data_IF_765134709831
#
_entry.id   IF_765134709831
#
_cell.length_a   1.000
_cell.length_b   1.000
_cell.length_c   1.000
_cell.angle_alpha   90.00
_cell.angle_beta   90.00
_cell.angle_gamma   90.00
#
_symmetry.space_group_name_H-M   'P 1'
#
loop_
_entity.id
_entity.type
_entity.pdbx_description
1 polymer ?
#
# COMPACT_ATOMS: atom_id res chain seq x y z
N UNK A 1 -17.66 6.61 9.97
CA UNK A 1 -18.07 8.26 9.22
C UNK A 1 -16.78 8.31 7.98
N UNK A 2 -17.36 9.15 6.82
CA UNK A 2 -16.44 9.66 6.17
C UNK A 2 -15.70 10.95 6.07
N UNK A 3 -14.39 10.97 5.82
CA UNK A 3 -13.68 12.61 6.53
C UNK A 3 -14.55 13.25 5.15
N UNK A 4 -14.59 14.60 6.04
CA UNK A 4 -15.48 15.96 5.24
C UNK A 4 -14.40 16.99 5.26
N UNK A 5 -14.39 17.29 3.76
CA UNK A 5 -13.52 18.59 3.19
C UNK A 5 -13.66 19.31 4.15
N UNK A 6 -12.96 20.23 4.38
CA UNK A 6 -12.20 21.76 4.65
C UNK A 6 -13.44 22.98 3.96
N UNK A 7 -13.60 22.40 2.46
CA UNK A 7 -13.86 23.00 1.59
C UNK A 7 -15.71 22.98 1.90
N UNK A 8 -15.87 21.82 1.77
CA UNK A 8 -17.48 21.82 1.89
C UNK A 8 -17.95 21.99 3.49
N UNK A 9 -17.02 22.20 4.35
CA UNK A 9 -17.34 22.87 5.80
C UNK A 9 -17.25 24.08 5.96
N UNK A 10 -16.98 24.58 4.88
CA UNK A 10 -16.35 26.05 4.64
C UNK A 10 -17.81 26.25 3.85
N UNK A 11 -17.73 26.02 2.45
CA UNK A 11 -19.30 26.33 1.45
C UNK A 11 -20.41 26.28 2.62
N UNK A 12 -21.06 25.49 3.35
CA UNK A 12 -22.05 25.21 4.19
C UNK A 12 -22.30 26.45 5.01
N UNK A 13 -20.91 26.43 5.86
CA UNK A 13 -20.92 27.07 6.76
C UNK A 13 -20.72 28.66 6.39
N UNK A 14 -20.87 29.36 5.42
CA UNK A 14 -20.14 30.39 5.08
C UNK A 14 -18.73 30.94 5.56
N UNK A 15 -17.69 30.08 6.07
CA UNK A 15 -16.98 30.80 7.14
C UNK A 15 -15.56 30.18 5.88
N UNK A 16 -14.66 31.16 6.17
CA UNK A 16 -13.38 30.80 5.08
C UNK A 16 -12.58 29.27 5.78
N UNK A 17 -11.91 29.12 4.92
CA UNK A 17 -11.24 27.32 5.05
C UNK A 17 -10.24 27.38 6.12
N UNK A 18 -9.42 28.25 6.55
CA UNK A 18 -8.95 28.65 7.73
C UNK A 18 -9.92 28.88 9.06
N UNK A 19 -10.78 29.34 9.14
CA UNK A 19 -12.22 29.65 10.10
C UNK A 19 -12.42 27.97 10.46
N UNK A 20 -12.49 26.98 9.96
CA UNK A 20 -12.91 25.78 9.58
C UNK A 20 -11.96 25.11 10.33
N UNK A 21 -10.82 25.12 9.59
CA UNK A 21 -9.45 24.69 10.82
C UNK A 21 -9.24 24.85 11.75
N UNK A 22 -9.15 25.86 12.21
CA UNK A 22 -9.48 26.60 13.66
C UNK A 22 -10.64 26.01 14.46
N UNK A 23 -11.84 25.88 13.78
CA UNK A 23 -12.97 25.48 14.70
C UNK A 23 -12.15 24.27 14.90
N UNK A 24 -11.89 23.20 13.94
CA UNK A 24 -11.90 22.06 13.99
C UNK A 24 -10.40 21.37 15.06
N UNK A 25 -9.49 22.49 14.86
CA UNK A 25 -8.70 22.26 15.79
C UNK A 25 -9.44 22.45 17.72
N UNK A 26 -9.88 23.10 17.73
CA UNK A 26 -10.70 23.55 18.72
C UNK A 26 -11.21 22.31 19.41
N UNK A 27 -12.21 21.91 18.50
CA UNK A 27 -12.90 20.66 18.56
C UNK A 27 -12.12 19.29 18.78
N UNK A 28 -10.99 18.91 18.17
CA UNK A 28 -10.00 18.34 18.08
C UNK A 28 -9.53 17.84 19.30
N UNK A 29 -9.03 19.59 20.10
CA UNK A 29 -8.45 19.49 21.27
C UNK A 29 -9.43 18.94 22.64
N UNK A 30 -11.20 19.59 22.90
CA UNK A 30 -11.78 19.06 23.46
C UNK A 30 -12.50 17.98 23.31
N UNK A 31 -11.96 17.06 22.13
CA UNK A 31 -12.00 15.41 22.57
C UNK A 31 -10.95 14.83 22.42
N UNK A 32 -9.59 15.20 22.90
CA UNK A 32 -8.42 14.62 23.52
C UNK A 32 -9.14 14.19 24.62
N UNK A 33 -9.31 14.99 25.79
CA UNK A 33 -9.87 14.28 26.84
C UNK A 33 -10.64 12.61 27.12
N UNK A 34 -9.92 11.89 28.61
CA UNK A 34 -10.51 10.80 28.35
C UNK A 34 -11.95 10.56 28.38
N UNK A 35 -12.63 11.44 28.91
CA UNK A 35 -14.09 11.49 29.11
C UNK A 35 -14.91 11.33 28.00
N UNK A 36 -14.43 11.37 26.89
CA UNK A 36 -14.80 11.08 25.49
C UNK A 36 -14.38 10.19 24.97
N UNK A 37 -14.66 8.98 24.11
CA UNK A 37 -14.90 7.58 23.55
C UNK A 37 -14.42 7.94 22.05
N UNK A 38 -14.50 9.08 21.52
CA UNK A 38 -14.52 9.63 20.13
C UNK A 38 -13.12 10.83 20.06
N UNK A 39 -12.37 10.95 19.09
CA UNK A 39 -11.76 11.80 18.62
C UNK A 39 -12.25 12.39 17.36
N UNK A 40 -11.55 13.71 17.12
CA UNK A 40 -10.90 13.99 15.71
C UNK A 40 -10.20 14.06 14.80
N UNK A 41 -9.86 12.97 13.98
CA UNK A 41 -8.79 12.59 13.12
C UNK A 41 -8.71 14.35 11.98
N UNK A 42 -7.78 14.53 11.89
CA UNK A 42 -7.36 15.77 11.26
C UNK A 42 -6.55 15.40 9.86
N UNK A 43 -6.34 15.56 8.54
CA UNK A 43 -5.98 15.11 7.70
C UNK A 43 -6.14 17.22 6.94
N UNK A 44 -4.70 16.91 5.89
CA UNK A 44 -4.43 18.31 5.40
C UNK A 44 -5.52 18.80 4.47
N UNK A 45 -6.59 18.36 4.31
CA UNK A 45 -7.86 19.23 3.61
C UNK A 45 -8.83 18.48 4.17
N UNK A 46 -9.14 17.34 5.17
CA UNK A 46 -10.55 16.86 6.00
C UNK A 46 -10.42 16.73 7.14
N UNK A 47 -11.22 16.50 7.82
CA UNK A 47 -11.18 15.91 9.46
C UNK A 47 -12.54 15.10 9.39
N UNK A 48 -12.57 13.88 10.29
CA UNK A 48 -13.42 12.91 10.81
C UNK A 48 -13.67 12.42 12.22
N UNK A 49 -14.34 12.27 12.63
CA UNK A 49 -14.28 11.46 14.01
C UNK A 49 -14.61 10.29 13.58
N UNK A 50 -13.81 9.52 14.92
CA UNK A 50 -13.35 7.97 14.95
C UNK A 50 -13.11 8.25 16.61
N UNK A 51 -13.36 6.78 16.65
CA UNK A 51 -13.70 5.92 18.30
C UNK A 51 -11.83 6.11 18.19
N UNK A 52 -11.68 6.41 19.97
CA UNK A 52 -10.46 5.96 20.29
C UNK A 52 -9.80 4.91 20.21
N UNK A 53 -8.46 4.41 19.87
CA UNK A 53 -8.18 3.06 19.93
C UNK A 53 -8.49 2.05 20.98
N UNK A 54 -8.74 2.78 22.46
CA UNK A 54 -8.37 1.86 23.39
C UNK A 54 -10.09 0.99 23.44
N UNK A 55 -10.91 1.37 22.30
CA UNK A 55 -11.74 0.58 22.77
C UNK A 55 -12.24 0.32 21.19
N UNK A 56 -11.24 -0.05 20.36
CA UNK A 56 -10.79 -1.11 19.23
C UNK A 56 -10.99 -2.21 19.16
N UNK A 57 -10.84 -2.88 20.41
CA UNK A 57 -11.29 -4.23 20.50
C UNK A 57 -12.93 -4.24 20.67
N UNK A 58 -13.21 -3.37 21.80
CA UNK A 58 -14.81 -4.01 22.30
C UNK A 58 -15.63 -3.30 20.72
N UNK A 59 -15.13 -2.77 20.19
CA UNK A 59 -16.17 -1.83 18.87
C UNK A 59 -15.94 -3.36 17.59
N UNK A 60 -14.93 -3.78 17.84
CA UNK A 60 -14.82 -5.11 16.82
C UNK A 60 -15.29 -6.81 17.77
N UNK A 61 -15.37 -6.60 18.97
CA UNK A 61 -16.43 -7.80 19.23
C UNK A 61 -18.03 -7.58 19.58
N UNK A 62 -18.20 -6.30 19.57
CA UNK A 62 -19.72 -5.99 19.37
C UNK A 62 -20.20 -6.01 17.92
N UNK A 63 -19.00 -5.72 17.34
CA UNK A 63 -19.72 -5.42 15.42
C UNK A 63 -19.42 -6.77 14.87
N UNK A 64 -19.10 -7.73 15.58
CA UNK A 64 -18.89 -9.42 14.79
C UNK A 64 -17.69 -8.78 13.95
N UNK A 65 -17.09 -7.99 14.06
CA UNK A 65 -15.84 -7.88 13.04
C UNK A 65 -14.33 -8.51 12.98
N UNK A 66 -14.64 -9.55 11.92
CA UNK A 66 -13.26 -10.27 12.50
C UNK A 66 -12.64 -9.36 12.10
N UNK A 67 -10.66 -10.02 12.07
CA UNK A 67 -9.70 -9.12 11.92
C UNK A 67 -9.58 -10.45 10.38
N UNK A 68 -10.34 -9.81 9.26
CA UNK A 68 -10.07 -9.82 8.07
C UNK A 68 -8.99 -8.28 7.48
N UNK A 69 -8.49 -8.94 6.93
CA UNK A 69 -7.56 -8.10 6.00
C UNK A 69 -6.14 -7.36 6.65
N UNK A 70 -5.38 -8.31 7.57
CA UNK A 70 -4.58 -8.29 7.75
C UNK A 70 -3.73 -7.83 6.83
N UNK A 71 -2.32 -6.95 6.32
CA UNK A 71 -1.50 -7.31 5.43
C UNK A 71 -0.80 -8.48 6.32
N UNK A 72 -0.30 -8.91 4.95
CA UNK A 72 0.88 -10.21 5.22
C UNK A 72 2.31 -9.31 5.38
N UNK A 73 3.04 -9.81 6.03
CA UNK A 73 4.21 -9.19 6.90
C UNK A 73 5.23 -8.77 5.42
N UNK A 74 4.81 -9.21 4.13
CA UNK A 74 5.48 -9.31 2.46
C UNK A 74 4.70 -7.35 2.64
N UNK A 75 3.62 -7.60 2.31
CA UNK A 75 2.69 -6.53 2.05
C UNK A 75 3.25 -5.24 3.06
N UNK A 76 3.28 -5.77 4.04
CA UNK A 76 3.60 -4.29 5.07
C UNK A 76 5.06 -3.71 5.24
N UNK A 77 5.83 -5.05 4.71
CA UNK A 77 7.25 -4.38 4.20
C UNK A 77 7.23 -3.29 3.13
N UNK A 78 6.35 -3.70 2.21
CA UNK A 78 6.33 -3.08 0.94
C UNK A 78 5.91 -1.83 1.15
N UNK A 79 4.90 -1.33 1.61
CA UNK A 79 4.23 -0.78 2.18
C UNK A 79 4.45 0.22 3.47
N UNK A 80 5.81 -0.36 4.12
CA UNK A 80 6.63 0.56 4.77
C UNK A 80 8.03 1.57 3.71
N UNK A 81 8.80 0.71 2.57
CA UNK A 81 9.44 1.30 1.77
C UNK A 81 8.56 1.96 1.30
N UNK A 82 7.76 2.09 0.23
CA UNK A 82 6.72 2.78 -0.02
C UNK A 82 6.46 4.44 0.87
N UNK A 83 6.05 4.03 1.90
CA UNK A 83 5.56 5.40 2.78
C UNK A 83 6.89 6.42 2.85
N UNK A 84 7.68 5.62 3.54
CA UNK A 84 9.10 6.29 3.99
C UNK A 84 9.59 6.99 2.36
N UNK A 85 9.95 6.17 1.39
CA UNK A 85 10.71 7.02 -0.33
C UNK A 85 10.13 7.31 -0.99
N UNK A 86 8.13 7.28 -1.03
CA UNK A 86 7.81 7.86 -1.74
C UNK A 86 8.06 9.12 -2.34
N UNK A 87 7.86 9.31 -3.86
CA UNK A 87 7.50 8.84 -4.53
C UNK A 87 8.54 7.41 -5.52
N UNK A 88 8.45 6.37 -5.83
CA UNK A 88 8.86 5.44 -6.22
C UNK A 88 8.15 4.36 -7.15
N UNK A 89 9.49 3.56 -7.24
CA UNK A 89 8.84 2.73 -8.52
C UNK A 89 8.69 1.52 -8.13
N UNK A 90 8.07 0.56 -9.03
CA UNK A 90 8.31 -0.99 -8.63
C UNK A 90 9.37 -1.94 -8.59
N UNK A 91 10.37 -1.31 -9.41
CA UNK A 91 11.41 -1.71 -9.98
C UNK A 91 12.46 -1.44 -8.23
N UNK A 92 12.11 -0.30 -8.07
CA UNK A 92 13.02 0.18 -6.77
C UNK A 92 12.74 -0.65 -5.38
N UNK A 93 11.40 -0.97 -4.97
CA UNK A 93 10.78 -1.73 -4.37
C UNK A 93 11.64 -3.02 -4.33
N UNK A 94 11.76 -3.71 -5.63
CA UNK A 94 11.99 -4.90 -5.83
C UNK A 94 13.66 -4.78 -5.61
N UNK A 95 14.27 -3.63 -5.70
CA UNK A 95 15.76 -4.01 -5.71
C UNK A 95 16.28 -3.58 -4.26
N UNK A 96 15.42 -2.88 -3.30
CA UNK A 96 15.31 -2.66 -2.00
C UNK A 96 14.79 -4.16 -1.15
N UNK A 97 14.13 -4.65 -1.19
CA UNK A 97 13.73 -5.69 -1.35
C UNK A 97 14.37 -7.29 -1.14
N UNK A 98 15.06 -7.28 -2.62
CA UNK A 98 16.28 -8.26 -2.99
C UNK A 98 15.33 -9.46 -4.01
N UNK A 99 13.77 -8.91 -3.55
CA UNK A 99 12.68 -10.24 -3.74
C UNK A 99 11.81 -9.40 -5.15
N UNK A 100 11.01 -9.96 -5.68
CA UNK A 100 9.67 -9.70 -6.40
C UNK A 100 8.74 -8.91 -5.58
N UNK A 101 8.17 -8.00 -6.03
CA UNK A 101 6.72 -7.40 -4.97
C UNK A 101 5.91 -7.18 -5.45
N UNK A 102 5.66 -7.43 -7.31
CA UNK A 102 4.34 -7.35 -8.03
C UNK A 102 2.91 -7.55 -6.88
N UNK A 103 3.10 -8.98 -6.32
CA UNK A 103 2.20 -9.21 -6.07
C UNK A 103 1.71 -8.58 -4.58
N UNK A 104 2.58 -8.33 -3.82
CA UNK A 104 2.34 -7.55 -2.91
C UNK A 104 1.51 -5.32 -3.14
N UNK A 105 3.16 -4.91 -4.60
CA UNK A 105 2.17 -4.05 -4.86
C UNK A 105 0.94 -4.38 -5.38
N UNK A 106 0.57 -5.00 -6.10
CA UNK A 106 -1.01 -4.87 -6.78
C UNK A 106 -1.99 -4.99 -5.56
N UNK A 107 -1.77 -6.28 -4.32
CA UNK A 107 -2.35 -5.88 -3.39
C UNK A 107 -2.99 -5.12 -2.53
N UNK A 108 -1.71 -3.74 -2.56
CA UNK A 108 -1.76 -2.75 -1.57
C UNK A 108 -3.03 -2.00 -2.62
N UNK A 109 -2.39 -1.33 -3.85
CA UNK A 109 -3.13 -1.39 -4.66
C UNK A 109 -5.16 -1.41 -4.73
N UNK A 110 -5.16 -2.80 -4.85
CA UNK A 110 -6.43 -3.33 -4.70
C UNK A 110 -7.22 -2.57 -3.48
N UNK A 111 -6.17 -2.62 -2.37
CA UNK A 111 -7.05 -2.12 -1.05
C UNK A 111 -6.56 -0.78 -0.71
N UNK A 112 -6.41 0.38 -2.13
CA UNK A 112 -6.22 1.63 -2.36
C UNK A 112 -5.32 2.17 -0.98
N UNK A 113 -4.38 1.54 -0.46
CA UNK A 113 -3.59 2.23 0.69
C UNK A 113 -2.12 2.84 -0.26
N UNK A 114 -1.77 2.33 -1.48
CA UNK A 114 -1.00 2.77 -2.43
C UNK A 114 -1.92 3.70 -3.46
N UNK A 115 -1.00 4.20 -4.37
CA UNK A 115 -1.66 4.45 -5.70
C UNK A 115 -0.80 5.15 -6.29
N UNK A 116 -0.86 5.60 -8.14
CA UNK A 116 0.31 6.13 -8.91
C UNK A 116 -0.05 7.72 -8.91
N UNK A 117 0.96 8.21 -8.33
CA UNK A 117 1.40 9.46 -8.36
C UNK A 117 2.38 10.33 -9.45
N UNK A 118 2.50 9.50 -10.41
CA UNK A 118 2.89 9.78 -11.80
C UNK A 118 3.66 9.08 -12.87
N UNK A 119 4.88 9.57 -13.42
CA UNK A 119 5.69 8.70 -14.00
C UNK A 119 7.35 9.22 -13.86
N UNK A 120 8.27 8.19 -13.54
CA UNK A 120 9.47 8.44 -13.88
C UNK A 120 9.96 8.99 -15.10
N UNK A 121 10.52 10.29 -15.21
CA UNK A 121 11.23 10.19 -16.64
C UNK A 121 12.60 9.45 -16.74
N UNK A 122 12.25 8.56 -17.06
CA UNK A 122 13.68 7.66 -17.20
C UNK A 122 12.90 6.48 -18.85
N UNK A 123 14.05 5.81 -19.00
CA UNK A 123 13.76 5.19 -20.07
C UNK A 123 12.65 4.15 -20.00
N UNK A 124 11.38 3.71 -20.95
CA UNK A 124 10.24 2.76 -20.20
C UNK A 124 9.38 3.87 -19.20
N UNK A 125 9.45 5.02 -18.72
CA UNK A 125 8.34 5.89 -18.37
C UNK A 125 8.14 5.38 -16.75
N UNK A 126 8.71 4.34 -16.10
CA UNK A 126 7.99 3.53 -15.23
C UNK A 126 7.14 4.25 -14.29
N UNK A 127 6.06 3.22 -13.88
CA UNK A 127 5.22 4.59 -13.08
C UNK A 127 5.85 4.62 -11.39
N UNK A 128 5.32 5.60 -11.10
CA UNK A 128 6.02 6.25 -9.41
C UNK A 128 4.19 5.54 -8.54
N UNK A 129 4.60 5.53 -7.62
CA UNK A 129 3.69 4.77 -6.40
C UNK A 129 4.38 5.27 -5.45
N UNK A 130 2.59 5.92 -4.51
CA UNK A 130 3.04 6.83 -3.24
C UNK A 130 1.55 6.42 -2.69
N UNK A 131 1.62 6.97 -0.91
CA UNK A 131 0.55 6.51 0.01
C UNK A 131 -0.57 7.08 -0.66
N UNK A 132 -1.43 6.64 -0.22
CA UNK A 132 -3.28 7.45 -0.73
C UNK A 132 -4.18 8.00 0.59
N UNK A 133 -4.88 8.66 0.78
CA UNK A 133 -5.11 9.51 1.89
C UNK A 133 -5.95 8.36 2.83
N UNK A 134 -6.12 6.90 2.47
CA UNK A 134 -6.95 5.75 2.65
C UNK A 134 -5.69 5.45 3.72
N UNK A 135 -4.49 5.49 3.58
CA UNK A 135 -3.04 4.66 3.89
C UNK A 135 -3.30 5.37 5.18
N UNK A 136 -3.40 7.05 5.31
CA UNK A 136 -3.29 7.85 6.54
C UNK A 136 -4.43 7.37 7.49
N UNK A 137 -5.46 7.51 7.14
CA UNK A 137 -7.00 7.16 7.56
C UNK A 137 -6.85 5.48 8.45
N UNK A 138 -6.09 4.53 7.50
CA UNK A 138 -5.99 3.35 8.22
C UNK A 138 -5.13 3.28 9.70
N UNK A 139 -3.79 4.37 9.28
CA UNK A 139 -2.70 4.21 10.27
C UNK A 139 -2.93 5.07 11.20
N UNK A 140 -3.79 6.40 10.97
CA UNK A 140 -4.32 7.09 12.17
C UNK A 140 -3.68 8.18 12.17
N UNK A 141 -2.77 8.45 10.89
CA UNK A 141 -1.88 9.33 10.02
C UNK A 141 -2.53 10.81 10.14
N UNK A 142 -2.61 11.81 10.37
CA UNK A 142 -2.69 13.43 10.09
C UNK A 142 -1.93 13.52 9.06
N UNK A 143 -0.85 12.85 8.48
CA UNK A 143 0.29 13.16 7.75
C UNK A 143 1.39 12.38 7.75
N UNK A 144 1.86 12.46 6.96
CA UNK A 144 3.32 11.39 6.70
C UNK A 144 3.95 12.05 7.52
N UNK A 145 4.28 13.07 7.97
CA UNK A 145 5.00 13.84 8.96
C UNK A 145 5.08 13.12 10.33
N UNK A 146 3.97 12.77 10.64
CA UNK A 146 3.80 11.65 11.84
C UNK A 146 4.38 10.44 11.62
N UNK A 147 4.53 9.83 10.74
CA UNK A 147 5.45 8.68 10.73
C UNK A 147 6.61 8.10 11.54
N UNK A 148 6.90 7.31 12.24
CA UNK A 148 8.28 7.17 13.29
C UNK A 148 9.12 7.64 12.79
N UNK A 149 10.06 8.08 13.23
CA UNK A 149 11.89 7.95 12.99
C UNK A 149 12.32 6.69 12.58
N UNK A 150 12.66 6.36 11.74
CA UNK A 150 13.61 5.15 11.69
C UNK A 150 14.96 4.72 11.33
N UNK A 151 15.84 4.97 12.16
CA UNK A 151 17.39 4.76 11.61
C UNK A 151 17.78 3.77 10.69
N UNK A 152 16.36 2.84 10.51
CA UNK A 152 17.32 1.97 10.01
C UNK A 152 16.48 1.66 8.30
N UNK A 153 15.59 3.15 7.67
CA UNK A 153 15.53 3.13 6.35
C UNK A 153 16.69 4.04 6.58
N UNK A 154 17.04 3.57 5.19
CA UNK A 154 18.16 4.64 4.79
C UNK A 154 17.45 5.93 4.13
N UNK A 155 17.52 6.93 3.72
CA UNK A 155 17.30 7.69 3.35
C UNK A 155 17.51 7.57 1.68
N UNK A 156 16.96 6.68 1.07
CA UNK A 156 17.30 6.50 -0.42
C UNK A 156 16.73 7.99 -1.36
N UNK A 157 18.16 8.09 -1.39
CA UNK A 157 17.86 9.70 -2.30
C UNK A 157 17.08 9.96 -3.28
N UNK A 158 16.80 11.36 -3.78
CA UNK A 158 15.80 11.75 -4.64
C UNK A 158 15.53 10.55 -5.92
N UNK A 159 14.82 10.88 -6.99
CA UNK A 159 14.41 10.09 -8.22
C UNK A 159 15.83 9.69 -9.21
N UNK A 160 16.86 10.19 -8.60
CA UNK A 160 18.16 9.72 -9.33
C UNK A 160 18.52 8.89 -9.04
N UNK A 161 18.82 8.77 -7.74
CA UNK A 161 19.27 7.51 -7.01
C UNK A 161 18.95 6.16 -7.35
N UNK A 162 17.45 6.31 -7.38
CA UNK A 162 16.49 5.21 -7.50
C UNK A 162 16.74 5.06 -8.95
N UNK A 163 17.37 5.23 -9.71
CA UNK A 163 17.38 4.73 -10.87
C UNK A 163 18.96 4.28 -11.25
N UNK A 164 20.09 4.51 -10.01
CA UNK A 164 21.43 3.57 -9.90
C UNK A 164 20.78 2.21 -9.49
N UNK A 165 20.08 1.94 -8.50
CA UNK A 165 20.06 0.83 -8.14
C UNK A 165 18.83 -0.31 -8.68
N UNK A 166 18.18 1.07 -9.67
CA UNK A 166 17.28 -0.03 -10.54
C UNK A 166 18.15 -0.57 -11.68
N UNK A 167 19.24 -0.12 -12.11
CA UNK A 167 20.24 -0.49 -13.16
C UNK A 167 21.11 -1.55 -12.32
N UNK A 168 21.69 -1.41 -11.66
CA UNK A 168 21.95 -2.74 -10.86
C UNK A 168 21.76 -3.78 -10.59
N UNK A 169 20.63 -3.69 -9.89
CA UNK A 169 19.97 -4.93 -9.70
C UNK A 169 19.40 -5.78 -11.01
N UNK A 170 19.75 -5.32 -11.91
CA UNK A 170 19.60 -5.94 -13.59
C UNK A 170 20.61 -6.36 -14.23
N UNK A 171 21.78 -5.90 -13.54
CA UNK A 171 23.26 -6.84 -14.60
C UNK A 171 23.72 -7.63 -13.43
N UNK A 172 22.72 -8.23 -12.50
CA UNK A 172 23.56 -9.49 -11.65
C UNK A 172 22.25 -10.90 -11.71
N UNK A 173 22.03 -10.61 -13.00
CA UNK A 173 20.61 -11.93 -13.03
C UNK A 173 20.63 -12.48 -14.51
N UNK A 174 21.98 -12.44 -15.30
CA UNK A 174 22.35 -12.25 -16.55
C UNK A 174 23.43 -12.77 -17.10
N UNK A 175 23.89 -14.00 -16.74
CA UNK A 175 25.08 -15.02 -16.79
C UNK A 175 25.22 -16.36 -16.54
N UNK A 176 24.75 -16.72 -17.42
CA UNK A 176 24.77 -18.94 -17.26
C UNK A 176 23.59 -19.69 -17.79
N UNK A 177 23.34 -20.06 -18.73
CA UNK A 177 24.38 -21.19 -19.62
C UNK A 177 23.14 -21.15 -20.87
N UNK A 178 24.44 -21.33 -22.06
CA UNK A 178 23.74 -21.73 -22.95
C UNK A 178 25.06 -22.55 -23.80
N UNK A 179 24.77 -23.74 -23.80
CA UNK A 179 25.41 -25.11 -24.38
C UNK A 179 24.76 -26.46 -24.00
N UNK A 180 24.06 -26.96 -25.10
CA UNK A 180 24.29 -27.38 -25.98
C UNK A 180 24.14 -28.96 -26.18
N UNK A 181 23.14 -29.32 -26.43
CA UNK A 181 24.08 -30.79 -27.90
C UNK A 181 22.22 -31.18 -28.02
N UNK A 182 22.07 -31.55 -29.30
CA UNK A 182 21.24 -31.99 -30.28
C UNK A 182 21.61 -33.79 -30.22
N UNK A 183 20.52 -34.26 -30.53
CA UNK A 183 20.37 -35.69 -31.43
C UNK A 183 19.18 -36.36 -30.48
N UNK A 184 18.29 -37.17 -30.73
CA UNK A 184 18.01 -38.14 -32.01
C UNK A 184 16.75 -39.07 -31.74
N UNK A 185 15.71 -38.73 -32.57
CA UNK A 185 15.10 -39.86 -33.09
C UNK A 185 13.97 -40.27 -32.72
N UNK A 186 12.76 -40.08 -32.80
CA UNK A 186 11.77 -40.73 -32.68
C UNK A 186 11.92 -42.51 -33.72
N UNK A 187 11.11 -43.08 -33.82
CA UNK A 187 8.90 -43.26 -32.93
C UNK A 187 8.63 -44.78 -32.72
N UNK A 188 6.93 -44.88 -32.85
CA UNK A 188 6.49 -45.74 -33.03
C UNK A 188 5.45 -45.92 -31.75
N UNK A 189 4.40 -45.95 -31.79
CA UNK A 189 3.23 -46.75 -31.94
C UNK A 189 2.71 -47.68 -30.99
N UNK A 190 1.20 -47.79 -30.66
CA UNK A 190 0.77 -48.57 -29.72
C UNK A 190 -0.21 -48.03 -29.02
N UNK A 191 -1.46 -48.37 -29.62
CA UNK A 191 -2.81 -48.71 -29.73
C UNK A 191 -2.96 -49.56 -28.87
N UNK A 192 -4.46 -49.19 -28.01
CA UNK A 192 -5.34 -50.11 -27.25
C UNK A 192 -6.12 -49.63 -26.31
N UNK A 193 -7.14 -49.35 -26.84
CA UNK A 193 -8.55 -50.15 -26.31
C UNK A 193 -9.32 -49.09 -25.04
N UNK A 194 -10.22 -48.81 -24.96
CA UNK A 194 -11.21 -48.24 -24.29
C UNK A 194 -12.16 -49.87 -23.88
N UNK A 195 -12.68 -50.07 -22.73
CA UNK A 195 -14.19 -49.64 -22.56
C UNK A 195 -14.78 -49.22 -21.47
N UNK A 196 -16.07 -48.32 -21.70
CA UNK A 196 -17.12 -48.46 -20.70
C UNK A 196 -17.92 -49.26 -20.87
N UNK A 197 -19.38 -48.93 -20.24
CA UNK A 197 -19.49 -48.70 -18.32
C UNK A 197 -20.36 -50.02 -17.89
N UNK A 198 -20.68 -49.92 -16.62
CA UNK A 198 -21.61 -50.60 -15.83
C UNK A 198 -22.59 -49.71 -14.91
N UNK A 199 -23.52 -49.62 -14.99
CA UNK A 199 -24.56 -48.93 -14.38
C UNK A 199 -25.07 -50.28 -12.99
N UNK A 200 -26.17 -49.61 -12.09
CA UNK A 200 -26.79 -50.61 -10.94
C UNK A 200 -25.99 -50.54 -9.92
N UNK A 201 -26.67 -50.50 -8.68
CA UNK A 201 -27.83 -49.87 -8.38
C UNK A 201 -28.29 -49.21 -6.85
#
# INVERSE_FOLDING_TARGET
GYPVAYQKLADVTGLTVREVKRMVERIAKKYESDEHGIMMLRFPDSCQFCTKEQYGAYIREALGIRRGGNLSASSMEVLAIIAYNQPVTRAFVDAVRGVDSNYAVNSLIDKELIGAVGRLEAPGRPMLYGTTDKFLRVFGLSSLSDLPETETMLPVGKAGEQLSIAVEGKEGSGEGDAEGSASGTAPAEGAGSAPEPTEST
#
